data_IF_878804800405
#
_entry.id   IF_878804800405
#
_cell.length_a   1.000
_cell.length_b   1.000
_cell.length_c   1.000
_cell.angle_alpha   90.00
_cell.angle_beta   90.00
_cell.angle_gamma   90.00
#
_symmetry.space_group_name_H-M   'P 1'
#
loop_
_entity.id
_entity.type
_entity.pdbx_description
1 polymer ?
#
# COMPACT_ATOMS: atom_id res chain seq x y z
N UNK A 1 20.27 0.24 -2.42
CA UNK A 1 19.19 0.22 -3.14
C UNK A 1 17.86 0.43 -3.72
N UNK A 2 17.92 0.65 -5.00
CA UNK A 2 16.97 1.52 -5.13
C UNK A 2 15.56 0.84 -5.06
N UNK A 3 14.38 2.04 -4.63
CA UNK A 3 13.41 1.62 -4.68
C UNK A 3 12.07 1.80 -5.41
N UNK A 4 11.37 1.00 -5.43
CA UNK A 4 10.42 0.89 -6.91
C UNK A 4 8.79 0.75 -5.96
N UNK A 5 8.04 2.45 -6.62
CA UNK A 5 6.60 2.28 -5.46
C UNK A 5 5.78 2.14 -6.48
N UNK A 6 5.02 1.11 -5.04
CA UNK A 6 3.91 0.38 -6.10
C UNK A 6 2.68 1.24 -4.62
N UNK A 7 1.81 1.95 -5.92
CA UNK A 7 0.48 2.56 -5.19
C UNK A 7 -0.50 1.83 -5.33
N UNK A 8 -0.93 2.27 -3.98
CA UNK A 8 -2.44 0.77 -3.96
C UNK A 8 -3.41 1.91 -3.42
N UNK A 9 -4.88 1.42 -3.98
CA UNK A 9 -6.15 2.27 -3.50
C UNK A 9 -6.88 1.08 -3.42
N UNK A 10 -7.86 1.41 -2.74
CA UNK A 10 -8.93 0.61 -2.53
C UNK A 10 -10.45 1.09 -3.29
N UNK A 11 -11.72 0.44 -3.90
CA UNK A 11 -12.48 0.99 -5.18
C UNK A 11 -13.81 0.62 -3.85
N UNK A 12 -13.47 0.29 -3.01
CA UNK A 12 -14.92 -0.47 -2.15
C UNK A 12 -14.80 -2.21 -2.24
N UNK A 13 -14.37 -2.74 -3.59
CA UNK A 13 -14.40 -3.94 -3.22
C UNK A 13 -13.70 -4.80 -3.47
N UNK A 14 -12.56 -4.07 -4.11
CA UNK A 14 -11.25 -4.60 -4.77
C UNK A 14 -10.03 -3.57 -4.45
N UNK A 15 -8.67 -3.95 -4.56
CA UNK A 15 -7.53 -3.22 -4.40
C UNK A 15 -6.90 -3.13 -5.61
N UNK A 16 -6.44 -2.01 -5.98
CA UNK A 16 -5.83 -1.88 -7.41
C UNK A 16 -4.82 -1.59 -7.25
N UNK A 17 -3.55 -1.77 -7.34
CA UNK A 17 -1.84 -1.76 -7.52
C UNK A 17 -1.60 -0.99 -9.18
N UNK A 18 -0.46 0.00 -9.21
CA UNK A 18 -0.07 0.65 -10.14
C UNK A 18 1.18 0.87 -9.71
N UNK A 19 1.78 1.09 -11.40
CA UNK A 19 3.65 1.65 -10.60
C UNK A 19 3.72 3.05 -11.09
N UNK A 20 3.69 3.79 -11.22
CA UNK A 20 3.98 5.29 -11.95
C UNK A 20 5.52 5.27 -13.15
N UNK A 21 6.52 4.48 -12.60
CA UNK A 21 7.38 4.43 -13.33
C UNK A 21 7.24 3.36 -14.52
N UNK A 22 5.92 2.43 -14.54
CA UNK A 22 5.57 1.32 -15.87
C UNK A 22 4.23 1.50 -16.19
N UNK A 23 3.86 2.71 -16.99
CA UNK A 23 2.32 3.14 -17.54
C UNK A 23 1.80 2.10 -17.82
N UNK A 24 0.64 1.59 -17.47
CA UNK A 24 -0.07 0.26 -18.19
C UNK A 24 -0.18 -0.86 -17.04
N UNK A 25 0.96 -0.83 -16.24
CA UNK A 25 1.56 -2.17 -15.52
C UNK A 25 0.36 -1.86 -14.22
N UNK A 26 -0.30 -2.66 -14.30
CA UNK A 26 -1.70 -2.50 -13.20
C UNK A 26 -1.98 -4.29 -13.26
N UNK A 27 -2.71 -4.41 -11.06
CA UNK A 27 -3.21 -5.66 -10.86
C UNK A 27 -4.05 -5.24 -9.90
N UNK A 28 -5.03 -5.86 -10.22
CA UNK A 28 -6.31 -5.76 -8.97
C UNK A 28 -6.03 -7.28 -8.06
N UNK A 29 -6.84 -7.09 -6.70
CA UNK A 29 -7.08 -8.21 -6.03
C UNK A 29 -7.89 -8.18 -4.96
N UNK A 30 -8.87 -9.18 -4.81
CA UNK A 30 -9.60 -8.84 -3.13
C UNK A 30 -8.81 -8.63 -2.02
N UNK A 31 -7.87 -8.94 -1.99
CA UNK A 31 -7.15 -8.59 -0.73
C UNK A 31 -5.94 -8.29 -0.86
N UNK A 32 -5.10 -7.37 0.19
CA UNK A 32 -3.88 -6.51 -0.19
C UNK A 32 -2.65 -7.75 -0.36
N UNK A 33 -2.55 -8.69 0.05
CA UNK A 33 -1.95 -9.94 -0.34
C UNK A 33 -1.84 -10.30 -1.81
N UNK A 34 -3.55 -10.66 -2.19
CA UNK A 34 -3.78 -10.72 -3.58
C UNK A 34 -2.97 -9.98 -5.01
N UNK A 35 -3.91 -8.41 -3.98
CA UNK A 35 -2.86 -7.23 -5.51
C UNK A 35 -1.59 -7.00 -5.00
N UNK A 36 -0.45 -7.83 -4.48
CA UNK A 36 0.60 -7.40 -4.08
C UNK A 36 1.45 -8.68 -5.04
N UNK A 37 0.76 -9.86 -4.57
CA UNK A 37 1.20 -11.07 -5.64
C UNK A 37 0.86 -11.16 -7.17
N UNK A 38 -0.57 -10.32 -7.41
CA UNK A 38 -0.56 -9.59 -8.92
C UNK A 38 0.30 -8.76 -9.65
N UNK A 39 0.29 -7.52 -8.74
CA UNK A 39 1.40 -6.87 -9.39
C UNK A 39 2.60 -7.49 -9.82
N UNK A 40 3.69 -7.85 -8.70
CA UNK A 40 4.80 -8.14 -8.92
C UNK A 40 5.02 -9.10 -10.14
N UNK A 41 3.86 -9.70 -10.42
CA UNK A 41 3.56 -10.86 -11.80
C UNK A 41 3.51 -10.32 -12.99
N UNK A 42 2.64 -8.87 -12.86
CA UNK A 42 2.17 -8.15 -13.80
C UNK A 42 3.74 -7.31 -13.90
N UNK A 43 4.58 -6.80 -13.14
CA UNK A 43 5.98 -6.56 -13.08
C UNK A 43 7.01 -6.95 -14.19
N UNK A 44 6.91 -8.56 -13.21
CA UNK A 44 7.80 -9.45 -13.99
C UNK A 44 7.64 -9.70 -15.84
N UNK A 45 6.08 -9.77 -15.94
CA UNK A 45 5.58 -10.13 -17.43
C UNK A 45 6.19 -8.70 -18.51
N UNK A 46 5.50 -7.48 -17.57
CA UNK A 46 6.04 -6.39 -18.25
C UNK A 46 7.01 -6.37 -19.14
N UNK A 47 7.90 -6.31 -17.94
CA UNK A 47 10.07 -6.25 -18.19
C UNK A 47 9.85 -7.44 -19.21
N UNK A 48 10.09 -8.44 -19.09
CA UNK A 48 10.04 -9.17 -20.10
C UNK A 48 9.48 -9.16 -21.37
N UNK A 49 8.40 -8.97 -21.45
CA UNK A 49 7.63 -8.63 -22.63
C UNK A 49 8.56 -7.65 -23.20
N UNK A 50 8.78 -6.66 -22.34
CA UNK A 50 9.82 -5.21 -23.16
C UNK A 50 10.64 -5.38 -23.51
N UNK A 51 11.80 -6.60 -22.72
CA UNK A 51 12.75 -7.49 -23.71
C UNK A 51 12.98 -7.36 -24.45
N UNK A 52 11.94 -8.36 -24.85
CA UNK A 52 11.53 -9.07 -25.93
C UNK A 52 11.49 -8.38 -27.37
N UNK A 53 10.29 -7.03 -27.00
CA UNK A 53 10.07 -6.21 -27.97
C UNK A 53 11.36 -5.26 -28.21
N UNK A 54 12.39 -5.55 -27.62
CA UNK A 54 13.64 -4.54 -27.96
C UNK A 54 12.70 -3.08 -26.67
N UNK A 55 12.07 -2.75 -26.22
CA UNK A 55 11.35 -1.54 -26.17
C UNK A 55 12.36 -1.39 -24.57
N UNK A 56 12.53 0.44 -24.39
CA UNK A 56 13.48 0.53 -23.50
C UNK A 56 12.84 0.14 -22.17
N UNK A 57 13.53 -0.41 -21.07
CA UNK A 57 12.61 0.23 -19.63
C UNK A 57 13.93 0.95 -18.51
N UNK A 58 12.77 1.41 -17.41
CA UNK A 58 13.61 1.89 -16.50
C UNK A 58 14.65 1.38 -16.31
N UNK A 59 15.85 2.04 -15.71
CA UNK A 59 16.83 1.28 -15.45
C UNK A 59 17.04 0.82 -14.15
N UNK A 60 16.18 0.94 -13.12
CA UNK A 60 15.86 0.13 -11.82
C UNK A 60 15.35 -1.23 -12.24
N UNK A 61 14.78 -1.80 -13.12
CA UNK A 61 14.78 -3.22 -13.50
C UNK A 61 15.34 -3.58 -14.16
N UNK A 62 16.36 -3.13 -14.11
CA UNK A 62 18.25 -3.68 -14.81
C UNK A 62 18.65 -4.33 -13.28
N UNK A 63 18.69 -4.15 -12.64
CA UNK A 63 19.55 -4.53 -11.52
C UNK A 63 18.60 -5.24 -10.15
N UNK A 64 18.84 -5.34 -8.83
CA UNK A 64 18.29 -5.07 -7.83
C UNK A 64 17.40 -4.26 -7.51
N UNK A 65 16.18 -4.17 -6.46
CA UNK A 65 15.68 -2.81 -6.33
C UNK A 65 14.75 -3.51 -5.37
N UNK A 66 14.56 -2.36 -4.45
CA UNK A 66 13.42 -2.90 -3.29
C UNK A 66 12.17 -2.34 -3.86
N UNK A 67 10.73 -3.10 -3.50
CA UNK A 67 9.20 -2.46 -3.38
C UNK A 67 9.11 -1.89 -2.11
N UNK A 68 8.66 -0.80 -2.37
CA UNK A 68 7.83 0.43 -1.21
C UNK A 68 6.51 0.48 -1.63
N UNK A 69 5.21 -0.54 -1.19
CA UNK A 69 3.95 -0.02 -1.09
C UNK A 69 3.23 1.41 -0.34
N UNK A 70 3.17 1.97 -1.23
CA UNK A 70 1.99 2.97 -0.85
C UNK A 70 0.44 3.36 -1.01
N UNK A 71 0.18 2.98 0.19
CA UNK A 71 -1.58 2.75 0.48
C UNK A 71 -2.31 4.15 0.49
N UNK A 72 -3.28 4.08 -0.02
CA UNK A 72 -4.05 5.32 -0.17
C UNK A 72 -4.32 4.94 1.90
N UNK A 73 -4.68 6.08 2.59
CA UNK A 73 -5.49 5.44 3.79
C UNK A 73 -6.92 4.91 3.84
N UNK A 74 -7.75 4.99 3.26
CA UNK A 74 -8.90 3.90 2.57
C UNK A 74 -8.21 2.39 2.65
N UNK A 75 -7.58 2.52 1.56
CA UNK A 75 -6.56 0.68 1.01
C UNK A 75 -6.30 0.52 2.24
N UNK A 76 -5.67 1.26 3.45
CA UNK A 76 -5.06 1.01 4.58
C UNK A 76 -6.09 -0.01 5.42
N UNK A 77 -7.06 0.94 5.83
CA UNK A 77 -8.00 0.75 6.78
C UNK A 77 -8.64 -0.25 6.52
N UNK A 78 -9.45 -0.41 5.47
CA UNK A 78 -9.37 -1.48 4.85
C UNK A 78 -9.08 -2.62 4.81
N UNK A 79 -7.79 -2.97 4.28
CA UNK A 79 -6.89 -3.83 4.32
C UNK A 79 -6.85 -4.73 5.73
N UNK A 80 -6.36 -3.66 7.01
CA UNK A 80 -5.97 -4.30 7.94
C UNK A 80 -7.71 -4.21 9.04
N UNK A 81 -8.57 -4.02 8.28
CA UNK A 81 -10.26 -4.27 9.22
C UNK A 81 -9.99 -5.57 10.01
N UNK A 82 -9.64 -6.50 9.60
CA UNK A 82 -9.62 -7.59 10.54
C UNK A 82 -8.73 -7.91 11.24
N UNK A 83 -7.50 -6.81 11.61
CA UNK A 83 -6.44 -7.17 12.80
C UNK A 83 -6.76 -5.89 13.71
N UNK A 84 -6.90 -5.07 13.49
CA UNK A 84 -7.13 -3.41 14.11
C UNK A 84 -8.98 -2.96 14.01
N UNK A 85 -9.43 -3.05 15.17
CA UNK A 85 -10.67 -2.52 15.50
C UNK A 85 -10.67 -0.97 15.29
N UNK A 86 -11.26 -0.21 14.42
CA UNK A 86 -11.38 1.45 14.54
C UNK A 86 -11.13 2.09 15.92
N UNK A 87 -11.47 1.34 17.21
CA UNK A 87 -11.23 1.90 18.51
C UNK A 87 -9.65 1.46 18.89
N UNK A 88 -8.75 0.83 18.49
CA UNK A 88 -7.86 -0.08 18.38
C UNK A 88 -6.90 1.47 17.86
N UNK A 89 -7.28 1.42 16.31
CA UNK A 89 -6.88 2.60 15.93
C UNK A 89 -6.61 3.77 16.72
N UNK A 90 -8.18 4.74 17.23
CA UNK A 90 -7.99 5.65 17.72
C UNK A 90 -7.17 5.59 18.39
N UNK A 91 -6.93 4.83 19.29
CA UNK A 91 -5.92 4.55 20.59
C UNK A 91 -4.69 5.10 19.90
N UNK A 92 -4.19 3.93 18.80
CA UNK A 92 -2.92 4.33 18.04
C UNK A 92 -2.52 5.41 17.39
N UNK A 93 -3.54 6.44 16.81
CA UNK A 93 -3.57 7.20 16.04
C UNK A 93 -3.71 8.21 16.74
N UNK A 94 -4.38 8.77 17.60
CA UNK A 94 -5.20 9.65 18.35
C UNK A 94 -6.04 10.26 17.54
N UNK A 95 -6.82 9.88 16.64
CA UNK A 95 -7.77 10.22 15.67
C UNK A 95 -8.80 9.51 16.22
N UNK A 96 -10.07 10.24 16.17
CA UNK A 96 -11.57 10.00 16.91
C UNK A 96 -11.83 8.96 15.78
N UNK A 97 -12.33 7.91 16.84
CA UNK A 97 -13.10 6.50 15.82
C UNK A 97 -13.94 6.63 15.01
N UNK A 98 -14.72 7.48 15.10
CA UNK A 98 -15.81 7.74 13.59
C UNK A 98 -15.15 8.45 12.80
N UNK A 99 -14.08 9.15 12.87
CA UNK A 99 -13.63 10.08 11.36
C UNK A 99 -13.02 8.71 11.25
N UNK A 100 -12.13 7.86 11.79
CA UNK A 100 -11.54 6.64 11.14
C UNK A 100 -12.59 5.61 10.23
N UNK A 101 -13.68 5.96 10.73
CA UNK A 101 -15.07 5.27 9.86
C UNK A 101 -15.07 6.07 9.04
N UNK A 102 -15.08 7.00 9.02
CA UNK A 102 -15.64 7.79 7.34
C UNK A 102 -14.32 7.45 6.37
N UNK A 103 -12.84 7.56 6.94
CA UNK A 103 -11.81 7.54 5.83
C UNK A 103 -11.98 6.27 5.35
N UNK A 104 -12.37 5.28 6.20
CA UNK A 104 -12.54 3.63 5.90
C UNK A 104 -13.37 3.29 4.75
N UNK A 105 -14.42 4.09 4.93
CA UNK A 105 -15.60 4.70 3.66
C UNK A 105 -15.22 4.87 2.77
N UNK A 106 -14.24 5.97 2.57
CA UNK A 106 -14.46 6.71 1.60
C UNK A 106 -14.78 7.39 1.43
N UNK A 107 -15.89 8.22 2.90
CA UNK A 107 -16.91 9.17 2.55
C UNK A 107 -16.10 10.75 3.04
N UNK A 108 -15.14 10.73 3.65
CA UNK A 108 -13.87 11.77 3.63
C UNK A 108 -12.40 11.62 3.35
N UNK A 109 -11.92 12.04 2.74
CA UNK A 109 -10.29 12.18 2.20
C UNK A 109 -9.63 12.57 3.86
N UNK A 110 -8.58 11.81 4.48
CA UNK A 110 -8.25 12.70 5.73
C UNK A 110 -6.89 13.89 4.83
N UNK A 111 -6.66 14.82 5.42
CA UNK A 111 -5.88 15.87 5.32
C UNK A 111 -4.43 14.86 5.80
N UNK A 112 -3.16 15.81 5.16
CA UNK A 112 -2.30 15.70 5.39
C UNK A 112 -1.25 15.06 6.70
N UNK A 113 -2.16 15.98 7.56
CA UNK A 113 -1.71 15.83 9.22
C UNK A 113 -2.27 14.10 9.88
N UNK A 114 -3.41 14.19 9.42
CA UNK A 114 -4.35 13.16 9.33
C UNK A 114 -3.38 11.39 8.92
N UNK A 115 -3.13 12.03 7.95
CA UNK A 115 -2.35 10.86 7.23
C UNK A 115 -1.06 10.33 8.04
N UNK A 116 -0.37 11.61 8.31
CA UNK A 116 1.03 11.63 9.20
C UNK A 116 0.68 10.91 10.66
N UNK A 117 -0.47 11.20 11.30
CA UNK A 117 -0.62 10.53 11.78
C UNK A 117 -1.16 9.10 12.48
N UNK A 118 -1.55 8.86 11.10
CA UNK A 118 -1.92 6.67 11.07
C UNK A 118 -0.82 6.46 10.50
N UNK A 119 0.39 6.97 9.67
CA UNK A 119 1.37 6.18 9.98
C UNK A 119 2.76 6.09 10.70
N UNK A 120 2.90 7.46 11.73
CA UNK A 120 3.28 7.48 12.91
C UNK A 120 2.97 6.54 14.32
N UNK A 121 1.61 6.77 14.20
CA UNK A 121 0.71 5.60 14.64
C UNK A 121 1.23 4.20 14.55
N UNK A 122 1.20 3.79 13.76
CA UNK A 122 1.34 2.55 13.09
C UNK A 122 2.67 1.77 13.26
N UNK A 123 3.60 2.95 12.67
CA UNK A 123 5.39 2.59 13.33
C UNK A 123 5.84 2.39 14.14
N UNK A 124 5.27 3.47 15.45
CA UNK A 124 5.45 3.31 16.37
C UNK A 124 5.02 1.84 17.46
N UNK A 125 3.67 1.65 16.90
CA UNK A 125 3.54 0.27 17.83
C UNK A 125 4.01 -0.59 16.82
N UNK A 126 4.44 -0.90 15.94
CA UNK A 126 5.64 -1.96 15.01
C UNK A 126 7.18 -1.70 15.71
N UNK A 127 7.86 -0.95 16.51
CA UNK A 127 8.47 -0.50 17.18
C UNK A 127 8.86 -0.93 18.05
N UNK A 128 7.64 -1.02 18.53
CA UNK A 128 7.46 -1.73 20.29
C UNK A 128 7.08 -2.87 19.97
N UNK A 129 6.76 -3.58 18.83
CA UNK A 129 6.41 -5.03 19.16
C UNK A 129 7.83 -5.69 18.98
N UNK A 130 8.45 -4.73 17.61
CA UNK A 130 9.79 -5.40 17.62
C UNK A 130 10.70 -5.56 18.86
N UNK A 131 10.31 -4.80 19.93
CA UNK A 131 11.37 -4.64 20.42
C UNK A 131 10.63 -5.74 21.88
N UNK A 132 9.82 -6.90 21.76
CA UNK A 132 9.20 -7.59 22.83
C UNK A 132 10.44 -8.85 22.42
N UNK A 133 11.01 -9.98 22.90
CA UNK A 133 10.57 -10.94 22.76
C UNK A 133 9.93 -12.23 23.90
N UNK A 134 10.06 -13.18 23.03
CA UNK A 134 9.22 -14.11 23.83
C UNK A 134 10.19 -15.34 24.10
#
# INVERSE_FOLDING_TARGET
MEKVIIEVLYSGKNFGAHIPLLPGCVATGLTLREVKDNIKEAIQLHVEGSLEDGDPIPDVFKGEYKIEYKLSPEALLNAYSDIFTKAALSRITGINERQLWHYAAGMRKPRPIQIRKIEEGLHHLADELRAIAL
#
